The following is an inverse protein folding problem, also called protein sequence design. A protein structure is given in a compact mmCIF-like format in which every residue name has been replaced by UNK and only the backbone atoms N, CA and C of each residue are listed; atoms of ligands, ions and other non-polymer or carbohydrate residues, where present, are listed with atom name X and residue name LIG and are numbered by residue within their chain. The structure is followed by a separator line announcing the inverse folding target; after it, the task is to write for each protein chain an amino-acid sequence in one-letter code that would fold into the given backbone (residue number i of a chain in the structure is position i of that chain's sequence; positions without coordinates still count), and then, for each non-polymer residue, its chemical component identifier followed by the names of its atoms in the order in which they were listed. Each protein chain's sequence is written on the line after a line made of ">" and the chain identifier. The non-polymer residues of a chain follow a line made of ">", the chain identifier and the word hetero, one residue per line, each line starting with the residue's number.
data_IF_433793236603
#
_entry.id   IF_433793236603
#
_cell.length_a   1.000
_cell.length_b   1.000
_cell.length_c   1.000
_cell.angle_alpha   90.00
_cell.angle_beta   90.00
_cell.angle_gamma   90.00
#
_symmetry.space_group_name_H-M   'P 1'
#
loop_
_entity.id
_entity.type
_entity.pdbx_description
1 polymer ?
#
# COMPACT_ATOMS: atom_id res chain seq x y z
N UNK A 1 2.18 -35.71 1.87
CA UNK A 1 2.75 -34.65 0.86
C UNK A 1 1.26 -33.34 0.82
N UNK A 2 1.63 -32.53 1.27
CA UNK A 2 0.94 -31.52 1.25
C UNK A 2 0.97 -30.46 -0.08
N UNK A 3 -0.18 -30.56 -0.72
CA UNK A 3 -0.77 -29.97 -1.98
C UNK A 3 -0.15 -28.84 -1.83
N UNK A 4 0.02 -28.37 -3.03
CA UNK A 4 0.31 -27.03 -4.39
C UNK A 4 -0.22 -25.81 -3.16
N UNK A 5 0.90 -25.06 -2.58
CA UNK A 5 1.19 -23.50 -2.17
C UNK A 5 0.53 -22.76 -2.84
N UNK A 6 -0.73 -21.95 -2.44
CA UNK A 6 -1.25 -20.73 -3.25
C UNK A 6 0.00 -20.12 -3.87
N UNK A 7 -0.05 -19.71 -4.84
CA UNK A 7 1.49 -18.69 -5.47
C UNK A 7 1.15 -17.70 -5.29
N UNK A 8 -0.19 -17.22 -5.01
CA UNK A 8 -0.13 -15.68 -4.31
C UNK A 8 -0.96 -15.54 -3.18
N UNK A 9 -0.58 -14.41 -2.21
CA UNK A 9 -0.61 -14.28 -0.77
C UNK A 9 -1.03 -13.06 -0.45
N UNK A 10 -2.13 -12.61 -0.18
CA UNK A 10 -2.38 -10.99 0.22
C UNK A 10 -1.60 -10.65 1.04
N UNK A 11 -1.32 -9.01 1.18
CA UNK A 11 -0.38 -8.52 1.55
C UNK A 11 -0.88 -7.10 1.98
N UNK A 12 -0.70 -6.01 3.15
CA UNK A 12 -0.43 -4.94 3.41
C UNK A 12 0.57 -4.59 3.99
N UNK A 13 1.24 -3.67 2.73
CA UNK A 13 2.48 -3.13 3.29
C UNK A 13 2.53 -1.63 3.78
N UNK A 14 3.47 -0.92 4.37
CA UNK A 14 3.41 -0.03 5.51
C UNK A 14 4.84 0.05 4.84
N UNK A 15 4.91 1.30 3.67
CA UNK A 15 6.10 2.14 3.61
C UNK A 15 6.69 2.82 4.83
N UNK A 16 8.18 3.03 4.78
CA UNK A 16 9.06 3.77 5.65
C UNK A 16 8.81 5.35 5.74
N UNK A 17 8.50 5.64 4.16
CA UNK A 17 8.08 7.72 4.04
C UNK A 17 7.63 7.26 2.49
N UNK A 18 6.59 8.32 2.40
CA UNK A 18 6.25 8.54 1.28
C UNK A 18 6.64 8.52 0.21
N UNK A 19 6.51 7.81 -1.33
CA UNK A 19 6.95 7.53 -2.31
C UNK A 19 6.16 8.18 -3.13
N UNK A 20 6.92 8.97 -4.59
CA UNK A 20 5.57 9.18 -5.49
C UNK A 20 5.35 8.14 -6.07
N UNK A 21 4.44 8.34 -7.01
CA UNK A 21 3.43 7.84 -7.64
C UNK A 21 4.49 6.80 -8.59
N UNK A 22 5.07 7.76 -9.08
CA UNK A 22 6.16 6.52 -10.10
C UNK A 22 6.99 5.56 -9.73
N UNK A 23 7.56 6.48 -8.22
CA UNK A 23 8.41 5.11 -7.46
C UNK A 23 7.22 4.03 -7.11
N UNK A 24 6.39 4.06 -6.85
CA UNK A 24 5.27 2.89 -6.16
C UNK A 24 4.63 2.51 -7.66
N UNK A 25 4.73 2.87 -8.91
CA UNK A 25 4.34 1.94 -9.87
C UNK A 25 5.56 0.86 -10.63
N UNK A 26 6.71 1.92 -10.26
CA UNK A 26 8.14 1.11 -9.90
C UNK A 26 8.21 -0.24 -9.13
N UNK A 27 8.18 -0.04 -8.06
CA UNK A 27 7.69 -1.38 -6.85
C UNK A 27 6.77 -2.43 -7.57
N UNK A 28 5.62 -1.92 -7.50
CA UNK A 28 4.67 -2.84 -7.92
C UNK A 28 5.04 -3.21 -9.22
N UNK A 29 5.45 -2.93 -10.41
CA UNK A 29 5.60 -3.37 -11.54
C UNK A 29 7.01 -4.43 -11.30
N UNK A 30 8.14 -4.50 -10.57
CA UNK A 30 9.41 -5.19 -9.97
C UNK A 30 9.14 -6.36 -9.18
N UNK A 31 8.07 -6.32 -8.40
CA UNK A 31 7.48 -7.63 -7.48
C UNK A 31 6.17 -8.37 -7.88
N UNK A 32 6.07 -7.63 -9.23
CA UNK A 32 4.69 -8.10 -10.02
C UNK A 32 3.43 -8.37 -8.95
N UNK A 33 3.31 -6.92 -7.84
CA UNK A 33 1.92 -7.04 -7.12
C UNK A 33 0.37 -6.72 -7.91
N UNK A 34 -0.62 -7.15 -7.08
CA UNK A 34 -1.42 -7.10 -8.01
C UNK A 34 -2.16 -6.22 -6.55
N UNK A 35 -2.88 -4.84 -6.92
CA UNK A 35 -3.23 -3.91 -6.02
C UNK A 35 -4.62 -3.83 -5.96
N UNK A 36 -5.18 -3.74 -4.67
CA UNK A 36 -6.26 -3.97 -4.68
C UNK A 36 -6.34 -1.95 -4.21
N UNK A 37 -5.86 -1.88 -3.09
CA UNK A 37 -6.23 -0.59 -2.35
C UNK A 37 -4.76 0.29 -2.09
N UNK A 38 -4.53 1.54 -2.58
CA UNK A 38 -3.38 2.29 -1.90
C UNK A 38 -3.83 3.48 -0.80
N UNK A 39 -3.23 3.63 0.09
CA UNK A 39 -3.26 5.44 0.32
C UNK A 39 -2.01 5.75 0.43
N UNK A 40 -2.92 7.50 0.39
CA UNK A 40 -1.67 8.37 -0.17
C UNK A 40 -1.83 9.68 1.41
N UNK A 41 -0.45 10.16 1.39
CA UNK A 41 -0.88 11.08 2.47
C UNK A 41 -0.22 12.31 1.98
N UNK A 42 -1.01 13.46 2.01
CA UNK A 42 -1.26 14.83 1.63
C UNK A 42 -1.16 15.53 3.04
N UNK A 43 -0.75 17.26 2.93
CA UNK A 43 -1.04 17.83 3.66
C UNK A 43 -1.47 19.20 3.80
N UNK A 44 -2.60 19.66 4.30
CA UNK A 44 -3.29 20.54 3.84
C UNK A 44 -3.01 21.86 4.22
N UNK A 45 -3.73 23.09 3.46
CA UNK A 45 -3.29 24.30 3.94
C UNK A 45 -2.99 24.73 5.66
N UNK A 46 -3.64 24.59 6.52
CA UNK A 46 -3.39 24.25 7.77
C UNK A 46 -2.42 23.54 8.57
N UNK A 47 -1.69 22.85 7.61
CA UNK A 47 -0.38 21.83 7.90
C UNK A 47 -1.13 20.51 8.77
N UNK A 48 -2.35 20.46 8.48
CA UNK A 48 -3.55 18.97 9.02
C UNK A 48 -3.04 17.77 7.89
N UNK A 49 -2.68 16.86 8.05
CA UNK A 49 -2.40 15.28 7.59
C UNK A 49 -3.82 14.87 6.87
N UNK A 50 -3.31 14.65 5.89
CA UNK A 50 -4.83 14.39 4.75
C UNK A 50 -4.46 12.89 4.32
N UNK A 51 -5.54 12.02 4.18
CA UNK A 51 -4.98 10.39 3.54
C UNK A 51 -6.20 10.47 2.89
N UNK A 52 -5.48 10.23 1.61
CA UNK A 52 -6.57 9.95 0.24
C UNK A 52 -6.50 8.33 -0.13
N UNK A 53 -7.51 7.91 -0.15
CA UNK A 53 -7.71 6.38 -0.18
C UNK A 53 -7.77 6.45 -2.01
N UNK A 54 -6.67 5.29 -2.78
CA UNK A 54 -6.86 5.15 -3.98
C UNK A 54 -6.90 3.52 -4.46
N UNK A 55 -7.62 3.41 -5.66
CA UNK A 55 -7.91 2.26 -5.91
C UNK A 55 -6.85 2.04 -7.33
N UNK A 56 -6.51 1.14 -8.04
CA UNK A 56 -6.39 0.96 -9.66
C UNK A 56 -7.36 0.72 -10.42
N UNK A 57 -7.34 1.88 -11.82
CA UNK A 57 -8.45 1.40 -12.62
C UNK A 57 -8.43 0.30 -13.23
N UNK A 58 -9.28 0.10 -14.35
CA UNK A 58 -9.46 -1.53 -14.92
C UNK A 58 -8.63 -2.09 -15.74
N UNK A 59 -7.95 -0.55 -16.20
CA UNK A 59 -6.58 -0.92 -16.86
C UNK A 59 -5.07 -1.48 -16.11
N UNK A 60 -5.20 -1.48 -14.66
CA UNK A 60 -4.10 -1.96 -13.95
C UNK A 60 -2.97 -0.69 -13.66
N UNK A 61 -4.08 0.94 -14.05
CA UNK A 61 -2.97 2.03 -13.82
C UNK A 61 -3.71 2.48 -12.57
N UNK A 62 -2.61 3.49 -12.06
CA UNK A 62 -2.98 4.80 -10.84
C UNK A 62 -3.90 5.53 -11.53
N UNK A 63 -4.77 5.66 -11.55
CA UNK A 63 -5.57 7.21 -12.39
C UNK A 63 -4.77 8.66 -11.19
N UNK A 64 -4.16 8.94 -11.90
CA UNK A 64 -3.39 10.45 -11.76
C UNK A 64 -4.00 12.11 -11.48
N UNK A 65 -5.13 11.37 -12.65
CA UNK A 65 -6.38 12.51 -12.60
C UNK A 65 -7.40 12.52 -11.73
N UNK A 66 -7.51 11.54 -11.25
CA UNK A 66 -8.21 11.13 -9.87
C UNK A 66 -7.75 11.48 -8.56
N UNK A 67 -6.59 11.25 -8.31
CA UNK A 67 -5.60 11.85 -7.30
C UNK A 67 -5.33 13.56 -7.68
N UNK A 68 -5.08 14.25 -8.83
CA UNK A 68 -5.34 15.44 -8.96
C UNK A 68 -6.32 16.32 -8.23
N UNK A 69 -7.68 15.61 -9.27
CA UNK A 69 -9.34 15.89 -8.62
C UNK A 69 -9.10 16.20 -7.32
N UNK A 70 -8.85 14.85 -6.18
CA UNK A 70 -9.00 15.07 -4.79
C UNK A 70 -7.90 15.85 -3.57
N UNK A 71 -6.68 16.33 -4.27
CA UNK A 71 -6.01 16.91 -3.53
C UNK A 71 -6.21 18.33 -3.93
N UNK A 72 -6.64 18.66 -5.65
CA UNK A 72 -6.89 19.85 -5.36
C UNK A 72 -8.75 20.47 -4.77
N UNK A 73 -9.30 19.39 -4.46
CA UNK A 73 -10.61 19.61 -3.52
C UNK A 73 -10.52 19.45 -2.11
N UNK A 74 -9.41 19.45 -1.84
CA UNK A 74 -9.10 19.27 -0.15
C UNK A 74 -7.70 20.54 0.05
N UNK A 75 -7.41 21.55 -1.38
CA UNK A 75 -6.39 22.20 -1.08
C UNK A 75 -5.02 21.53 -0.43
N UNK A 76 -4.80 20.07 -0.69
CA UNK A 76 -3.74 20.07 0.18
C UNK A 76 -2.47 19.61 -0.99
N UNK A 77 -0.98 19.86 -0.57
CA UNK A 77 -0.01 19.35 -0.71
C UNK A 77 0.27 17.39 -1.02
N UNK A 78 0.29 17.02 -1.97
CA UNK A 78 0.38 15.39 -2.06
C UNK A 78 1.68 15.28 -1.33
N UNK A 79 2.10 14.45 -1.15
CA UNK A 79 3.33 13.68 -0.14
C UNK A 79 4.17 12.20 -0.66
N UNK A 80 2.81 12.00 -1.09
CA UNK A 80 2.89 10.48 -1.74
C UNK A 80 2.24 9.39 -1.44
N UNK A 81 2.67 7.90 -1.79
CA UNK A 81 1.67 6.82 -1.54
C UNK A 81 2.31 6.73 0.05
N UNK A 82 1.46 6.04 0.82
CA UNK A 82 2.05 5.54 2.58
C UNK A 82 2.19 4.17 2.85
N UNK A 83 1.11 3.55 2.09
CA UNK A 83 0.46 2.30 2.35
C UNK A 83 -0.19 1.48 1.18
N UNK A 84 -0.03 0.22 1.25
CA UNK A 84 -0.95 -0.39 -0.28
C UNK A 84 -1.31 -1.74 0.42
N UNK A 85 -2.42 -2.41 0.06
CA UNK A 85 -2.96 -3.71 0.11
C UNK A 85 -3.00 -4.50 -1.38
N UNK A 86 -2.55 -5.44 -1.47
CA UNK A 86 -2.43 -6.05 -2.84
C UNK A 86 -2.48 -8.04 -2.54
N UNK A 87 -2.10 -8.50 -3.44
CA UNK A 87 -1.32 -9.84 -3.48
C UNK A 87 -0.05 -9.64 -4.55
N UNK A 88 0.52 -10.49 -3.67
CA UNK A 88 1.83 -10.70 -4.14
C UNK A 88 2.34 -12.50 -4.49
N UNK A 89 2.82 -12.47 -5.64
CA UNK A 89 3.33 -14.03 -5.52
C UNK A 89 4.58 -14.53 -4.61
N UNK A 90 3.95 -15.50 -3.86
CA UNK A 90 5.20 -15.80 -2.61
C UNK A 90 6.93 -15.88 -2.75
N UNK A 91 7.20 -16.36 -3.69
CA UNK A 91 8.72 -16.05 -4.28
C UNK A 91 8.80 -14.66 -3.90
N UNK A 92 8.51 -13.53 -4.33
CA UNK A 92 9.02 -12.33 -3.92
C UNK A 92 9.04 -11.72 -2.80
N UNK A 93 8.15 -12.37 -1.89
CA UNK A 93 8.01 -11.68 -0.56
C UNK A 93 9.20 -11.62 0.14
N UNK A 94 10.09 -12.33 0.58
CA UNK A 94 11.51 -12.23 1.64
C UNK A 94 12.14 -11.04 0.53
N UNK A 95 12.25 -10.76 -0.80
CA UNK A 95 12.60 -9.74 -1.35
C UNK A 95 11.96 -8.25 -1.17
N UNK A 96 10.78 -8.33 -1.08
CA UNK A 96 9.78 -7.16 -0.50
C UNK A 96 10.37 -6.73 0.62
N UNK A 97 9.77 -7.66 1.75
CA UNK A 97 10.68 -7.36 3.14
C UNK A 97 11.77 -7.15 3.46
N UNK A 98 12.66 -7.05 2.59
CA UNK A 98 13.88 -6.24 2.58
C UNK A 98 14.18 -4.57 1.85
N UNK A 99 13.17 -4.51 0.96
CA UNK A 99 12.84 -3.16 0.25
C UNK A 99 13.22 -2.25 1.24
N UNK A 100 14.21 -1.46 0.92
CA UNK A 100 14.53 -0.05 1.87
C UNK A 100 13.83 0.50 2.17
N UNK A 101 12.28 0.66 1.27
CA UNK A 101 11.50 1.70 1.21
C UNK A 101 10.20 0.75 1.88
N UNK A 102 10.16 -0.31 2.45
CA UNK A 102 9.39 -0.80 3.15
C UNK A 102 9.89 -0.82 4.89
N UNK A 103 8.45 -0.61 5.57
CA UNK A 103 9.08 -0.82 7.08
C UNK A 103 8.50 -2.22 7.82
N UNK A 104 7.29 -2.43 6.70
CA UNK A 104 6.52 -3.69 7.45
C UNK A 104 5.59 -4.68 6.11
N UNK A 105 5.71 -5.86 5.73
CA UNK A 105 4.95 -6.39 5.12
C UNK A 105 3.96 -7.62 5.87
N UNK A 106 2.93 -7.14 6.08
CA UNK A 106 2.13 -7.56 6.66
C UNK A 106 1.42 -8.73 5.93
N UNK A 107 0.97 -10.03 6.00
CA UNK A 107 0.17 -11.17 5.92
C UNK A 107 -0.51 -11.62 6.73
N UNK A 108 -1.13 -10.71 7.85
CA UNK A 108 -2.43 -11.69 8.28
C UNK A 108 -3.67 -11.77 7.68
N UNK A 109 -3.77 -10.54 6.87
CA UNK A 109 -5.03 -10.42 5.99
C UNK A 109 -4.81 -11.91 4.97
N UNK A 110 -4.14 -12.93 4.97
CA UNK A 110 -4.25 -13.80 4.03
C UNK A 110 -4.47 -15.13 4.55
N UNK A 111 -5.62 -15.94 4.41
CA UNK A 111 -6.60 -16.39 4.95
C UNK A 111 -5.47 -18.27 4.37
N UNK A 112 -4.18 -17.62 4.43
CA UNK A 112 -3.67 -19.01 3.89
C UNK A 112 -2.74 -19.20 5.72
N UNK A 113 -2.62 -18.14 6.23
CA UNK A 113 -2.19 -18.52 7.69
C UNK A 113 -3.26 -18.11 8.47
N UNK A 114 -4.37 -16.97 8.70
CA UNK A 114 -5.52 -16.95 9.73
C UNK A 114 -6.41 -16.97 9.63
N UNK A 115 -7.62 -17.41 9.74
CA UNK A 115 -9.24 -17.35 9.32
C UNK A 115 -9.59 -15.99 9.95
N UNK A 116 -9.55 -14.92 8.92
CA UNK A 116 -10.18 -13.76 9.20
C UNK A 116 -11.40 -13.42 8.87
N UNK A 117 -12.65 -13.82 9.74
CA UNK A 117 -13.80 -13.85 9.38
C UNK A 117 -14.58 -12.43 9.39
N UNK A 118 -13.78 -11.72 9.47
CA UNK A 118 -14.50 -9.95 9.95
C UNK A 118 -13.41 -9.28 8.93
N UNK A 119 -12.33 -9.29 8.64
CA UNK A 119 -11.48 -8.30 7.80
C UNK A 119 -10.91 -8.92 6.31
N UNK A 120 -11.45 -8.59 4.90
CA UNK A 120 -10.82 -8.96 4.19
C UNK A 120 -8.86 -7.86 3.81
N UNK A 121 -8.96 -6.95 4.91
CA UNK A 121 -7.91 -6.11 4.79
C UNK A 121 -7.45 -6.02 6.31
N UNK A 122 -6.39 -6.15 7.05
CA UNK A 122 -5.49 -5.56 8.02
C UNK A 122 -5.07 -4.33 7.58
N UNK A 123 -5.14 -3.12 8.55
CA UNK A 123 -5.06 -1.67 8.53
C UNK A 123 -3.15 -1.11 8.43
N UNK A 124 -2.51 -0.47 7.85
CA UNK A 124 -1.03 -0.45 7.76
C UNK A 124 -0.64 0.32 9.36
N UNK A 125 0.51 0.02 9.43
CA UNK A 125 0.78 0.78 10.69
C UNK A 125 1.19 2.61 10.44
N UNK A 126 1.28 2.79 9.06
CA UNK A 126 1.99 3.92 8.68
C UNK A 126 1.67 5.16 9.65
N UNK A 127 0.16 5.20 10.17
CA UNK A 127 -0.03 6.46 11.38
C UNK A 127 0.45 6.38 12.79
N UNK A 128 1.00 4.95 13.26
CA UNK A 128 1.97 4.79 14.12
C UNK A 128 3.05 4.92 13.93
N UNK A 129 3.74 4.61 13.13
CA UNK A 129 5.18 5.00 12.31
C UNK A 129 5.30 6.98 12.29
N UNK A 130 4.18 7.54 11.98
CA UNK A 130 4.62 9.25 11.69
C UNK A 130 4.34 9.79 13.16
N UNK A 131 3.72 8.94 13.71
CA UNK A 131 3.39 9.43 15.54
C UNK A 131 4.71 8.76 16.11
N UNK A 132 5.69 7.94 15.88
CA UNK A 132 6.98 7.36 16.91
C UNK A 132 7.50 8.08 16.07
N UNK A 133 8.01 9.35 15.10
CA UNK A 133 8.81 9.71 14.53
C UNK A 133 9.34 11.24 14.85
N UNK A 134 8.15 11.72 15.90
CA UNK A 134 7.67 13.13 15.93
C UNK A 134 8.85 13.08 17.21
#
# INVERSE_FOLDING_TARGET
>A
MINNKKENILITVTLNKPITIDEFEKLIDRYKIYIHRFALRAIDENGNRVTISGTIDKNGKISRNNIKIMVSETKSELKGVIDFYGEISYKYLKELQTDERIFLVDTSADNTFIENKYKKHIPSLYWYLEEYNK
#
